data_IF_726925285891
#
_entry.id   IF_726925285891
#
_cell.length_a   1.000
_cell.length_b   1.000
_cell.length_c   1.000
_cell.angle_alpha   90.00
_cell.angle_beta   90.00
_cell.angle_gamma   90.00
#
_symmetry.space_group_name_H-M   'P 1'
#
loop_
_entity.id
_entity.type
_entity.pdbx_description
1 polymer ?
#
# COMPACT_ATOMS: atom_id res chain seq x y z
N UNK A 1 -21.07 4.94 -15.66
CA UNK A 1 -20.73 3.45 -16.46
C UNK A 1 -19.30 4.66 -17.18
N UNK A 2 -18.73 5.09 -16.65
CA UNK A 2 -17.23 5.31 -17.84
C UNK A 2 -16.25 5.67 -16.25
N UNK A 3 -15.88 4.46 -16.13
CA UNK A 3 -14.49 4.44 -15.03
C UNK A 3 -13.57 2.80 -14.71
N UNK A 4 -13.72 2.61 -15.98
CA UNK A 4 -12.46 1.11 -16.21
C UNK A 4 -11.49 1.44 -17.60
N UNK A 5 -11.32 2.73 -17.79
CA UNK A 5 -10.75 2.53 -19.24
C UNK A 5 -8.95 3.34 -19.02
N UNK A 6 -8.61 3.71 -17.97
CA UNK A 6 -7.94 4.10 -17.35
C UNK A 6 -6.83 3.61 -17.26
N UNK A 7 -6.73 2.21 -16.86
CA UNK A 7 -5.34 1.40 -16.40
C UNK A 7 -4.72 0.11 -17.48
N UNK A 8 -5.74 0.41 -18.76
CA UNK A 8 -5.30 -1.00 -19.39
C UNK A 8 -3.99 -0.29 -20.15
N UNK A 9 -3.93 0.94 -20.55
CA UNK A 9 -2.85 1.72 -21.28
C UNK A 9 -1.19 1.92 -20.98
N UNK A 10 -1.04 1.28 -19.43
CA UNK A 10 -0.19 1.22 -19.09
C UNK A 10 0.29 -0.25 -19.39
N UNK A 11 -0.11 -1.38 -18.92
CA UNK A 11 0.46 -2.43 -19.13
C UNK A 11 0.64 -2.69 -20.18
N UNK A 12 -0.60 -2.69 -21.65
CA UNK A 12 -0.20 -2.55 -22.94
C UNK A 12 1.09 -1.64 -23.67
N UNK A 13 1.73 -0.29 -23.29
CA UNK A 13 2.24 0.20 -23.95
C UNK A 13 3.72 -0.63 -22.95
N UNK A 14 3.79 -1.60 -21.73
CA UNK A 14 5.18 -1.95 -21.22
C UNK A 14 5.18 -3.59 -21.90
N UNK A 15 4.11 -4.11 -22.37
CA UNK A 15 3.75 -5.23 -23.37
C UNK A 15 4.51 -4.80 -24.36
N UNK A 16 4.02 -3.88 -25.39
CA UNK A 16 4.71 -3.74 -26.52
C UNK A 16 6.04 -3.70 -26.84
N UNK A 17 6.81 -3.17 -25.48
CA UNK A 17 7.97 -2.43 -25.36
C UNK A 17 8.86 -3.70 -25.44
N UNK A 18 8.40 -4.67 -24.14
CA UNK A 18 8.84 -6.01 -24.03
C UNK A 18 8.83 -6.97 -25.31
N UNK A 19 8.15 -6.93 -25.64
CA UNK A 19 7.88 -7.44 -27.79
C UNK A 19 9.36 -7.21 -28.53
N UNK A 20 9.38 -5.51 -28.84
CA UNK A 20 10.38 -5.49 -29.13
C UNK A 20 11.65 -5.25 -28.65
N UNK A 21 12.08 -5.40 -27.38
CA UNK A 21 13.07 -6.02 -26.78
C UNK A 21 13.35 -7.57 -27.42
N UNK A 22 12.54 -8.15 -27.15
CA UNK A 22 12.30 -10.03 -27.75
C UNK A 22 12.59 -9.68 -29.06
N UNK A 23 12.42 -9.16 -29.95
CA UNK A 23 12.50 -8.98 -31.55
C UNK A 23 13.46 -8.64 -32.25
N UNK A 24 14.21 -7.26 -31.27
CA UNK A 24 15.82 -6.99 -31.52
C UNK A 24 16.52 -8.30 -30.98
N UNK A 25 16.69 -9.16 -30.60
CA UNK A 25 17.72 -10.44 -30.05
C UNK A 25 18.38 -9.93 -29.03
N UNK A 26 18.14 -8.64 -28.61
CA UNK A 26 19.08 -8.15 -27.30
C UNK A 26 18.88 -8.94 -25.88
N UNK A 27 17.94 -9.72 -26.01
CA UNK A 27 17.58 -10.51 -24.96
C UNK A 27 18.16 -12.09 -24.47
N UNK A 28 18.46 -12.70 -26.02
CA UNK A 28 18.80 -14.05 -26.48
C UNK A 28 20.02 -14.40 -25.92
N UNK A 29 21.58 -13.17 -26.39
CA UNK A 29 22.31 -13.54 -24.82
C UNK A 29 22.18 -13.39 -23.83
N UNK A 30 21.39 -12.93 -23.48
CA UNK A 30 21.08 -13.00 -22.14
C UNK A 30 20.45 -14.02 -21.29
N UNK A 31 18.66 -14.26 -22.04
CA UNK A 31 18.67 -15.52 -21.54
C UNK A 31 19.34 -16.86 -21.69
N UNK A 32 20.35 -16.64 -22.02
CA UNK A 32 21.70 -18.01 -22.34
C UNK A 32 22.66 -17.79 -21.11
N UNK A 33 22.82 -16.24 -20.59
CA UNK A 33 23.26 -16.69 -19.10
C UNK A 33 22.55 -16.54 -17.89
N UNK A 34 21.14 -16.50 -18.24
CA UNK A 34 20.65 -16.61 -16.85
C UNK A 34 20.05 -18.05 -17.45
N UNK A 35 20.09 -18.90 -18.02
CA UNK A 35 19.93 -20.45 -18.43
C UNK A 35 21.37 -21.36 -18.06
N UNK A 36 22.66 -20.59 -17.89
CA UNK A 36 23.85 -20.89 -17.89
C UNK A 36 23.62 -21.21 -16.21
N UNK A 37 23.24 -20.40 -15.50
CA UNK A 37 22.88 -19.74 -14.19
C UNK A 37 24.45 -18.42 -13.66
N UNK A 38 24.85 -18.23 -14.72
CA UNK A 38 26.15 -16.78 -14.62
C UNK A 38 25.10 -15.56 -14.38
N UNK A 39 23.59 -15.15 -14.07
CA UNK A 39 22.76 -14.59 -13.74
C UNK A 39 22.16 -14.96 -13.03
N UNK A 40 21.14 -14.18 -12.06
CA UNK A 40 20.44 -14.46 -11.26
C UNK A 40 19.20 -13.75 -11.68
N UNK A 41 18.10 -13.88 -12.16
CA UNK A 41 16.80 -12.97 -12.12
C UNK A 41 16.32 -12.52 -11.17
N UNK A 42 16.59 -12.98 -10.25
CA UNK A 42 15.78 -11.96 -8.85
C UNK A 42 16.75 -12.06 -7.90
N UNK A 43 16.52 -11.84 -6.53
CA UNK A 43 17.81 -11.33 -5.38
C UNK A 43 19.03 -10.55 -5.16
N UNK A 44 19.72 -10.65 -4.05
CA UNK A 44 20.41 -9.50 -3.89
C UNK A 44 21.62 -9.56 -4.84
N UNK A 45 22.07 -8.41 -5.85
CA UNK A 45 22.44 -8.06 -7.14
C UNK A 45 22.32 -8.91 -8.35
N UNK A 46 20.63 -9.25 -8.28
CA UNK A 46 20.24 -10.01 -9.67
C UNK A 46 20.08 -8.95 -10.32
N UNK A 47 19.62 -9.29 -11.84
CA UNK A 47 19.08 -8.43 -12.71
C UNK A 47 18.06 -7.78 -13.00
N UNK A 48 16.84 -8.10 -12.05
CA UNK A 48 15.48 -7.22 -12.22
C UNK A 48 15.86 -5.98 -10.91
N UNK A 49 16.68 -6.32 -9.74
CA UNK A 49 17.07 -5.21 -8.87
C UNK A 49 18.09 -3.97 -9.68
N UNK A 50 19.23 -4.42 -10.59
CA UNK A 50 19.89 -3.68 -10.95
C UNK A 50 19.41 -2.87 -12.57
N UNK A 51 18.19 -3.77 -13.10
CA UNK A 51 17.12 -2.61 -13.82
C UNK A 51 16.54 -1.22 -13.27
N UNK A 52 15.83 -1.96 -11.96
CA UNK A 52 15.02 -0.75 -11.12
C UNK A 52 16.37 0.08 -10.43
N UNK A 53 17.85 0.02 -10.45
CA UNK A 53 18.48 0.78 -9.99
C UNK A 53 18.73 1.67 -10.52
N UNK A 54 18.65 1.41 -12.21
CA UNK A 54 19.33 1.96 -13.36
C UNK A 54 18.36 2.94 -13.66
N UNK A 55 17.35 2.54 -13.43
CA UNK A 55 15.91 3.64 -14.00
C UNK A 55 15.94 4.24 -12.80
N UNK A 56 15.55 4.09 -11.49
CA UNK A 56 14.98 4.96 -10.20
C UNK A 56 16.32 6.28 -10.28
N UNK A 57 17.33 5.81 -10.35
CA UNK A 57 18.81 6.64 -10.58
C UNK A 57 18.54 7.26 -11.69
N UNK A 58 18.33 7.30 -12.91
CA UNK A 58 18.39 8.36 -13.74
C UNK A 58 17.15 8.52 -13.80
N UNK A 59 16.29 8.30 -13.43
CA UNK A 59 14.99 9.04 -13.04
C UNK A 59 15.18 10.49 -11.81
N UNK A 60 15.80 10.08 -10.70
CA UNK A 60 16.26 10.50 -9.99
C UNK A 60 17.34 12.41 -10.39
N UNK A 61 18.12 11.72 -11.09
CA UNK A 61 18.89 12.71 -12.11
C UNK A 61 18.22 13.73 -12.69
N UNK A 62 17.19 12.59 -13.47
CA UNK A 62 16.53 13.96 -14.33
C UNK A 62 15.50 15.07 -13.33
N UNK A 63 14.97 14.32 -12.76
CA UNK A 63 14.23 15.22 -11.48
C UNK A 63 15.14 16.49 -10.81
N UNK A 64 16.72 16.12 -9.98
CA UNK A 64 17.56 17.01 -10.44
C UNK A 64 17.76 18.15 -10.88
N UNK A 65 17.56 17.56 -12.69
CA UNK A 65 18.31 18.57 -13.73
C UNK A 65 16.71 19.77 -13.70
N UNK A 66 15.93 19.17 -13.45
CA UNK A 66 14.79 19.88 -13.44
C UNK A 66 14.73 20.78 -12.68
N UNK A 67 15.11 20.40 -11.35
CA UNK A 67 14.58 21.05 -9.75
C UNK A 67 15.82 22.26 -10.28
N UNK A 68 17.51 21.92 -10.68
CA UNK A 68 18.39 23.02 -11.04
C UNK A 68 18.02 23.82 -12.11
N UNK A 69 17.05 23.36 -13.34
CA UNK A 69 16.99 23.91 -14.42
C UNK A 69 18.30 24.12 -15.37
N UNK A 70 20.03 23.04 -14.83
CA UNK A 70 20.51 23.13 -15.76
C UNK A 70 21.36 21.34 -15.47
N UNK A 71 22.38 20.61 -16.99
CA UNK A 71 22.63 19.66 -17.13
C UNK A 71 23.77 19.47 -15.83
N UNK A 72 23.88 18.22 -15.78
CA UNK A 72 25.42 17.61 -15.46
C UNK A 72 26.40 18.60 -15.92
N UNK A 73 27.32 19.41 -15.60
CA UNK A 73 28.46 19.70 -16.08
C UNK A 73 28.36 21.03 -17.14
N UNK A 74 27.16 21.43 -17.03
CA UNK A 74 26.56 22.42 -17.76
C UNK A 74 27.42 23.60 -17.35
N UNK A 75 28.80 24.25 -18.30
CA UNK A 75 29.13 25.75 -17.59
C UNK A 75 27.75 26.64 -17.55
N UNK A 76 26.76 26.88 -17.70
CA UNK A 76 25.52 27.61 -17.27
C UNK A 76 25.50 27.41 -15.59
N UNK A 77 25.30 26.20 -15.05
CA UNK A 77 25.53 25.94 -13.85
C UNK A 77 26.00 27.16 -12.87
N UNK A 78 26.90 27.41 -13.37
CA UNK A 78 27.71 28.76 -12.35
C UNK A 78 27.08 29.80 -12.37
N UNK A 79 25.92 30.37 -12.86
CA UNK A 79 25.05 31.21 -13.01
C UNK A 79 23.98 30.96 -12.05
N UNK A 80 23.92 29.77 -11.77
CA UNK A 80 22.53 29.29 -10.98
C UNK A 80 22.81 29.36 -9.23
N UNK A 81 22.05 29.65 -8.41
CA UNK A 81 22.22 30.46 -7.09
C UNK A 81 22.45 28.49 -6.08
N UNK A 82 22.39 27.96 -6.90
CA UNK A 82 22.25 26.19 -6.21
C UNK A 82 22.84 25.28 -7.00
N UNK A 83 23.52 24.38 -6.49
CA UNK A 83 24.92 23.38 -7.14
C UNK A 83 24.19 22.19 -6.77
N UNK A 84 24.68 20.52 -7.94
CA UNK A 84 24.36 19.78 -7.18
C UNK A 84 25.98 19.12 -6.57
N UNK A 85 25.88 18.54 -5.47
CA UNK A 85 26.64 18.14 -4.63
C UNK A 85 26.54 16.63 -4.28
N UNK A 86 26.84 16.18 -5.32
CA UNK A 86 26.95 14.37 -5.37
C UNK A 86 25.59 13.67 -5.08
N UNK A 87 26.08 12.44 -4.05
CA UNK A 87 24.85 11.62 -4.03
C UNK A 87 24.75 10.70 -2.29
N UNK A 88 23.78 10.51 -2.25
CA UNK A 88 23.26 9.89 -0.56
C UNK A 88 23.40 8.62 -0.86
N UNK A 89 23.97 7.71 -0.27
CA UNK A 89 22.94 6.39 -0.51
C UNK A 89 21.99 5.88 0.46
N UNK A 90 21.07 4.95 -0.01
CA UNK A 90 19.78 4.61 -0.12
C UNK A 90 19.27 3.29 -0.25
N UNK A 91 19.04 2.32 0.55
CA UNK A 91 18.65 1.26 0.37
C UNK A 91 16.89 0.97 0.45
N UNK A 92 16.13 0.94 -0.72
CA UNK A 92 14.87 0.91 -0.65
C UNK A 92 14.70 -0.69 -1.03
N UNK A 93 13.64 -1.18 0.14
CA UNK A 93 13.28 -2.60 -0.57
C UNK A 93 11.97 -1.89 -1.76
N UNK A 94 11.99 -3.26 -2.61
CA UNK A 94 11.05 -3.13 -3.76
C UNK A 94 10.39 -4.53 -3.65
N UNK A 95 9.59 -4.88 -4.54
CA UNK A 95 9.01 -6.29 -4.68
C UNK A 95 9.91 -7.07 -5.19
N UNK A 96 11.12 -6.97 -5.76
CA UNK A 96 11.79 -8.01 -6.45
C UNK A 96 13.28 -8.02 -5.62
N UNK A 97 13.32 -7.37 -4.43
CA UNK A 97 14.07 -7.33 -3.43
C UNK A 97 14.61 -5.85 -3.19
N UNK A 98 15.65 -5.71 -2.07
CA UNK A 98 16.45 -4.13 -1.41
C UNK A 98 17.26 -4.02 -2.99
N UNK A 99 17.03 -2.78 -3.17
CA UNK A 99 17.73 -2.22 -4.30
C UNK A 99 19.06 -1.19 -3.09
N UNK A 100 19.67 -0.96 -3.62
CA UNK A 100 20.82 -0.24 -3.15
C UNK A 100 21.02 1.10 -3.88
N UNK A 101 20.45 2.55 -3.74
CA UNK A 101 20.40 3.43 -4.71
C UNK A 101 21.39 4.57 -4.35
N UNK A 102 22.03 5.30 -5.22
CA UNK A 102 22.68 6.34 -5.04
C UNK A 102 21.95 7.67 -5.50
N UNK A 103 21.45 8.19 -4.28
CA UNK A 103 20.21 9.56 -4.62
C UNK A 103 20.70 10.85 -4.41
N UNK A 104 20.72 11.10 -5.83
CA UNK A 104 21.37 12.55 -6.07
C UNK A 104 20.72 14.02 -4.84
N UNK A 105 21.52 14.92 -4.54
CA UNK A 105 21.31 16.18 -4.04
C UNK A 105 21.99 16.73 -4.35
N UNK A 106 21.04 18.37 -3.96
CA UNK A 106 21.11 19.78 -4.23
C UNK A 106 22.37 20.04 -2.81
N UNK A 107 22.96 21.45 -2.94
CA UNK A 107 24.00 22.25 -2.42
C UNK A 107 23.04 22.60 -1.04
N UNK A 108 22.05 23.77 -1.59
CA UNK A 108 21.28 24.30 -0.55
C UNK A 108 20.44 23.17 0.20
N UNK A 109 20.51 21.98 -0.17
CA UNK A 109 19.22 20.80 0.75
C UNK A 109 17.83 21.17 -0.24
N UNK A 110 17.37 22.06 -0.56
CA UNK A 110 16.38 22.40 -1.16
C UNK A 110 15.43 21.22 -2.09
N UNK A 111 16.22 20.37 -2.28
CA UNK A 111 16.12 18.96 -3.58
C UNK A 111 14.69 18.07 -2.95
N UNK A 112 13.60 18.22 -2.88
CA UNK A 112 12.38 17.09 -2.36
C UNK A 112 11.99 15.93 -3.53
N UNK A 113 13.04 14.40 -3.56
CA UNK A 113 12.65 13.93 -5.10
C UNK A 113 11.30 12.95 -4.73
N UNK A 114 10.44 13.09 -5.81
CA UNK A 114 9.49 12.51 -6.28
C UNK A 114 9.27 10.88 -6.56
N UNK A 115 10.37 10.61 -6.78
CA UNK A 115 10.27 9.18 -7.47
C UNK A 115 11.00 8.18 -6.14
N UNK A 116 11.43 9.09 -5.62
CA UNK A 116 12.21 8.32 -3.57
C UNK A 116 12.21 9.36 -3.00
N UNK A 117 11.09 9.58 -2.30
CA UNK A 117 10.49 10.41 -1.02
C UNK A 117 11.80 10.45 0.11
N UNK A 118 12.49 11.35 0.86
CA UNK A 118 13.14 11.80 1.60
C UNK A 118 12.80 10.78 3.07
N UNK A 119 13.11 9.72 3.37
CA UNK A 119 12.70 9.11 4.45
C UNK A 119 11.91 7.48 4.25
N UNK A 120 11.49 7.83 3.13
CA UNK A 120 10.89 6.62 2.54
C UNK A 120 11.94 5.30 1.77
N UNK A 121 11.64 3.92 2.79
CA UNK A 121 13.11 3.42 2.63
C UNK A 121 12.04 1.97 1.72
N UNK A 122 11.10 1.91 1.52
CA UNK A 122 9.77 0.99 0.78
C UNK A 122 9.38 2.06 -0.80
N UNK A 123 9.02 1.16 -1.97
CA UNK A 123 8.83 1.58 -3.30
C UNK A 123 7.63 0.06 -3.61
N UNK A 124 6.80 0.68 -4.06
CA UNK A 124 5.58 -0.17 -4.46
C UNK A 124 4.34 -0.98 -3.97
N UNK A 125 4.09 -1.50 -4.11
CA UNK A 125 2.28 -2.40 -3.91
C UNK A 125 2.59 -3.06 -2.41
N UNK A 126 3.97 -3.45 -1.52
CA UNK A 126 4.35 -3.98 -0.63
C UNK A 126 3.32 -3.97 0.72
N UNK A 127 2.72 -2.68 0.82
CA UNK A 127 1.92 -2.12 2.12
C UNK A 127 0.55 -3.47 1.63
N UNK A 128 -0.14 -2.96 0.70
CA UNK A 128 -1.43 -3.19 -0.23
C UNK A 128 -1.17 -5.12 0.06
N UNK A 129 -0.15 -5.58 -0.11
CA UNK A 129 0.01 -6.91 -0.07
C UNK A 129 0.18 -7.45 1.23
N UNK A 130 0.83 -6.88 2.18
CA UNK A 130 0.96 -6.63 3.65
C UNK A 130 -0.87 -6.60 4.36
N UNK A 131 -1.42 -5.55 3.81
CA UNK A 131 -2.95 -5.69 4.60
C UNK A 131 -3.96 -6.53 3.76
N UNK A 132 -3.58 -7.18 2.83
CA UNK A 132 -4.45 -8.12 2.09
C UNK A 132 -4.06 -9.53 3.04
N UNK A 133 -2.62 -10.04 3.24
CA UNK A 133 -2.52 -11.09 4.20
C UNK A 133 -2.78 -10.80 5.45
N UNK A 134 -2.95 -9.77 5.99
CA UNK A 134 -3.48 -9.59 7.52
C UNK A 134 -5.07 -9.22 7.61
N UNK A 135 -5.47 -9.12 6.52
CA UNK A 135 -7.04 -8.99 6.00
C UNK A 135 -7.80 -10.48 5.85
N UNK A 136 -6.08 -11.55 5.08
CA UNK A 136 -6.73 -13.12 4.88
C UNK A 136 -6.25 -13.62 6.44
N UNK A 137 -6.22 -13.31 7.85
CA UNK A 137 -6.11 -14.08 9.01
C UNK A 137 -4.77 -14.06 9.42
N UNK A 138 -3.93 -13.93 8.56
CA UNK A 138 -2.17 -14.16 8.76
C UNK A 138 -1.64 -13.51 10.07
N UNK A 139 -1.12 -13.97 10.60
CA UNK A 139 -0.55 -13.21 11.91
C UNK A 139 0.64 -12.36 11.30
N UNK A 140 0.79 -11.41 12.09
CA UNK A 140 2.08 -10.77 11.71
C UNK A 140 3.34 -11.40 12.13
N UNK A 141 3.63 -12.37 12.59
CA UNK A 141 4.76 -13.45 12.35
C UNK A 141 4.58 -14.49 10.92
N UNK A 142 3.62 -15.12 10.67
CA UNK A 142 3.56 -15.49 9.64
C UNK A 142 3.52 -14.64 8.38
N UNK A 143 2.77 -13.41 8.00
CA UNK A 143 3.04 -12.41 7.26
C UNK A 143 4.64 -12.01 6.66
N UNK A 144 5.76 -11.54 8.56
CA UNK A 144 7.19 -11.44 8.17
C UNK A 144 7.59 -13.16 7.11
N UNK A 145 7.56 -14.14 8.05
CA UNK A 145 8.10 -15.44 7.23
C UNK A 145 7.88 -15.15 5.66
N UNK A 146 6.42 -15.59 5.42
CA UNK A 146 6.16 -15.52 3.94
C UNK A 146 6.32 -14.46 2.95
N UNK A 147 6.74 -13.01 3.33
CA UNK A 147 7.35 -12.25 2.78
C UNK A 147 8.72 -12.26 2.63
N UNK A 148 9.02 -12.59 3.58
CA UNK A 148 10.96 -13.46 3.48
C UNK A 148 11.24 -14.42 2.41
N UNK A 149 10.24 -15.71 3.03
CA UNK A 149 10.05 -16.35 2.25
C UNK A 149 9.74 -16.54 0.60
N UNK A 150 8.95 -15.66 0.09
CA UNK A 150 8.40 -15.57 -1.05
C UNK A 150 9.22 -14.33 -1.44
N UNK A 151 9.73 -13.49 -1.23
CA UNK A 151 10.26 -12.04 -1.72
C UNK A 151 11.19 -12.03 -1.36
N UNK A 152 12.00 -12.46 -0.50
CA UNK A 152 13.04 -12.18 -0.15
C UNK A 152 13.69 -10.85 0.82
N UNK A 153 11.93 -10.13 1.35
CA UNK A 153 11.94 -9.35 2.04
C UNK A 153 11.96 -9.42 3.76
N UNK A 154 13.29 -8.89 3.97
CA UNK A 154 13.10 -9.08 5.74
C UNK A 154 12.45 -8.12 6.25
N UNK A 155 11.21 -7.50 6.96
CA UNK A 155 10.44 -6.69 7.89
C UNK A 155 10.52 -6.94 9.56
N UNK A 156 10.44 -6.61 10.22
CA UNK A 156 10.13 -6.01 11.57
C UNK A 156 8.96 -6.06 11.88
N UNK A 157 8.31 -7.21 12.68
CA UNK A 157 6.77 -7.28 13.18
C UNK A 157 6.56 -5.75 13.24
N UNK A 158 7.14 -5.00 14.03
CA UNK A 158 7.17 -3.10 14.14
C UNK A 158 6.41 -2.82 12.95
N UNK A 159 7.07 -3.13 12.00
CA UNK A 159 7.12 -1.96 10.91
C UNK A 159 5.56 -2.94 10.07
N UNK A 160 5.62 -3.82 10.10
CA UNK A 160 3.92 -4.38 9.84
C UNK A 160 2.86 -4.20 10.56
N UNK A 161 2.81 -4.41 11.71
CA UNK A 161 2.09 -3.22 12.75
C UNK A 161 2.13 -2.26 12.33
N UNK A 162 3.57 -1.56 12.23
CA UNK A 162 2.56 0.15 11.84
C UNK A 162 2.04 0.55 10.23
N UNK A 163 2.18 -0.96 9.56
CA UNK A 163 2.02 0.09 8.09
C UNK A 163 -0.09 -0.86 8.49
N UNK A 164 -0.07 -1.53 8.77
CA UNK A 164 -1.91 -1.97 9.28
C UNK A 164 -2.37 -0.84 10.12
N UNK A 165 -1.45 -0.14 10.83
CA UNK A 165 -1.93 0.63 11.46
C UNK A 165 -2.18 1.79 10.87
N UNK A 166 -1.28 2.64 9.76
CA UNK A 166 -1.88 3.62 8.70
C UNK A 166 -3.10 3.27 8.13
N UNK A 167 -4.02 1.87 8.15
CA UNK A 167 -5.04 1.93 7.69
C UNK A 167 -6.38 2.53 8.32
N UNK A 168 -5.97 2.88 9.70
CA UNK A 168 -6.66 3.00 11.05
C UNK A 168 -7.83 4.36 10.68
N UNK A 169 -7.37 5.20 10.06
CA UNK A 169 -7.83 6.40 9.23
C UNK A 169 -8.94 5.91 8.22
N UNK A 170 -8.48 5.52 7.53
CA UNK A 170 -9.67 4.33 6.49
C UNK A 170 -10.79 3.91 6.64
N UNK A 171 -10.04 3.26 8.19
CA UNK A 171 -10.80 2.05 8.73
C UNK A 171 -12.23 2.97 9.45
N UNK A 172 -11.44 3.83 10.21
CA UNK A 172 -12.48 5.27 10.82
C UNK A 172 -13.60 5.47 9.66
N UNK A 173 -12.89 6.87 8.50
CA UNK A 173 -13.43 6.62 7.56
C UNK A 173 -14.76 5.45 7.00
N UNK A 174 -14.21 4.51 6.53
CA UNK A 174 -15.22 3.31 6.33
C UNK A 174 -16.74 3.63 7.62
N UNK A 175 -16.11 3.74 8.78
CA UNK A 175 -17.21 3.43 10.25
C UNK A 175 -18.10 4.62 10.02
N UNK A 176 -17.53 5.63 9.45
CA UNK A 176 -18.28 7.05 9.84
C UNK A 176 -19.18 7.44 8.23
N UNK A 177 -18.61 6.14 7.70
CA UNK A 177 -19.43 6.32 5.63
C UNK A 177 -20.82 6.73 5.89
N UNK A 178 -21.21 7.93 5.26
CA UNK A 178 -23.24 8.10 4.81
C UNK A 178 -23.56 6.65 4.22
N UNK A 179 -24.66 6.44 5.21
CA UNK A 179 -25.61 5.14 4.85
C UNK A 179 -26.51 6.08 3.69
N UNK A 180 -27.39 4.86 3.41
CA UNK A 180 -28.57 4.76 2.60
C UNK A 180 -29.45 5.24 3.47
N UNK A 181 -30.87 5.99 3.23
CA UNK A 181 -32.06 6.55 3.91
C UNK A 181 -32.82 5.63 4.24
N UNK A 182 -32.68 4.02 3.63
CA UNK A 182 -33.97 2.94 3.81
C UNK A 182 -33.38 1.72 3.44
N UNK A 183 -33.33 0.68 4.50
CA UNK A 183 -32.76 -0.32 4.26
C UNK A 183 -33.98 -1.27 4.88
N UNK A 184 -34.59 -2.46 3.82
CA UNK A 184 -35.61 -3.33 3.84
C UNK A 184 -35.62 -4.16 5.43
N UNK A 185 -34.19 -4.58 5.32
CA UNK A 185 -33.81 -5.35 6.51
C UNK A 185 -32.85 -4.80 7.14
N UNK A 186 -32.49 -4.81 8.44
CA UNK A 186 -31.41 -5.02 9.26
C UNK A 186 -31.50 -5.81 10.39
N UNK A 187 -30.04 -6.56 10.03
CA UNK A 187 -29.56 -7.62 11.22
C UNK A 187 -28.89 -7.27 12.07
N UNK A 188 -29.02 -7.07 13.64
CA UNK A 188 -28.07 -6.81 14.26
C UNK A 188 -27.30 -8.24 15.18
N UNK A 189 -26.02 -8.17 15.06
CA UNK A 189 -25.78 -9.76 15.79
C UNK A 189 -24.50 -9.22 16.63
N UNK A 190 -23.92 -10.22 17.22
CA UNK A 190 -22.78 -10.06 18.31
C UNK A 190 -22.04 -11.41 18.30
N UNK A 191 -20.44 -10.98 18.34
CA UNK A 191 -19.59 -12.19 18.25
C UNK A 191 -18.65 -11.95 19.41
N UNK A 192 -18.86 -13.01 20.17
CA UNK A 192 -17.72 -12.60 21.43
C UNK A 192 -16.13 -12.98 21.16
N UNK A 193 -15.78 -11.71 21.12
CA UNK A 193 -13.87 -11.92 20.73
C UNK A 193 -13.00 -12.08 22.07
N UNK A 194 -11.51 -12.69 21.78
CA UNK A 194 -10.95 -12.40 23.09
C UNK A 194 -9.99 -11.03 22.70
N UNK A 195 -10.47 -10.04 23.72
CA UNK A 195 -9.30 -9.17 23.58
C UNK A 195 -8.35 -8.67 24.95
N UNK A 196 -7.30 -8.16 24.71
CA UNK A 196 -6.41 -8.15 25.35
C UNK A 196 -6.91 -6.32 25.71
N UNK A 197 -7.56 -6.28 27.75
CA UNK A 197 -7.57 -5.48 27.90
C UNK A 197 -6.78 -4.67 28.87
N UNK A 198 -6.04 -4.03 28.73
CA UNK A 198 -4.78 -3.76 29.45
C UNK A 198 -3.97 -5.03 30.22
N UNK A 199 -3.76 -5.45 31.61
CA UNK A 199 -3.27 -6.54 32.03
C UNK A 199 -3.93 -7.97 31.62
N UNK A 200 -5.29 -7.92 31.04
CA UNK A 200 -5.98 -8.81 31.25
C UNK A 200 -6.91 -9.18 29.98
N UNK A 201 -6.38 -10.32 29.42
CA UNK A 201 -7.79 -10.97 28.38
C UNK A 201 -9.33 -11.26 29.16
N UNK A 202 -9.94 -10.16 28.43
CA UNK A 202 -10.96 -10.53 28.69
C UNK A 202 -12.35 -10.54 27.42
N UNK A 203 -13.41 -11.70 27.30
CA UNK A 203 -14.49 -11.65 26.46
C UNK A 203 -15.24 -10.49 26.14
N UNK A 204 -14.80 -9.39 25.24
CA UNK A 204 -16.02 -8.44 24.62
C UNK A 204 -16.78 -9.08 23.43
N UNK A 205 -17.95 -8.17 23.41
CA UNK A 205 -18.42 -8.46 22.43
C UNK A 205 -18.56 -7.48 21.39
N UNK A 206 -18.30 -8.16 20.21
CA UNK A 206 -18.34 -7.36 18.46
C UNK A 206 -19.97 -7.22 18.02
N UNK A 207 -20.50 -6.17 18.75
CA UNK A 207 -21.93 -5.83 17.76
C UNK A 207 -21.56 -5.63 16.40
N UNK A 208 -22.34 -6.09 15.62
CA UNK A 208 -22.20 -5.70 13.83
C UNK A 208 -23.42 -5.46 13.28
N UNK A 209 -23.76 -4.81 12.58
CA UNK A 209 -24.99 -4.58 12.07
C UNK A 209 -24.62 -4.56 10.89
N UNK A 210 -25.88 -5.11 9.82
CA UNK A 210 -25.66 -5.89 8.48
C UNK A 210 -27.21 -5.58 7.59
N UNK A 211 -27.48 -4.03 7.13
CA UNK A 211 -28.37 -4.29 6.27
C UNK A 211 -28.36 -4.46 4.67
N UNK A 212 -29.51 -4.88 4.40
CA UNK A 212 -30.07 -5.42 2.97
C UNK A 212 -30.31 -4.26 2.55
N UNK A 213 -30.24 -3.81 1.24
CA UNK A 213 -30.29 -3.17 -0.10
C UNK A 213 -31.68 -3.45 -0.33
N UNK A 214 -31.68 -2.56 -1.44
CA UNK A 214 -33.24 -2.75 -2.47
C UNK A 214 -33.00 -3.22 -3.32
N UNK A 215 -31.28 -3.37 -3.70
CA UNK A 215 -30.49 -4.67 -4.86
C UNK A 215 -30.66 -6.26 -3.91
N UNK A 216 -30.98 -6.38 -2.82
CA UNK A 216 -31.28 -7.42 -2.24
C UNK A 216 -29.53 -7.40 -1.71
N UNK A 217 -28.45 -7.09 -1.55
CA UNK A 217 -27.27 -7.27 -1.38
C UNK A 217 -26.92 -6.55 0.16
N UNK A 218 -26.26 -7.06 0.97
CA UNK A 218 -25.60 -7.37 2.49
C UNK A 218 -24.63 -6.65 2.75
N UNK A 219 -24.70 -5.11 3.33
CA UNK A 219 -23.77 -4.12 3.52
C UNK A 219 -23.15 -4.92 5.15
N UNK A 220 -22.36 -4.56 5.34
CA UNK A 220 -21.85 -4.34 6.87
C UNK A 220 -22.07 -2.55 7.27
N UNK A 221 -22.93 -2.15 7.82
CA UNK A 221 -23.02 -0.93 8.32
C UNK A 221 -22.22 0.08 9.29
N UNK A 222 -22.24 -1.03 10.33
CA UNK A 222 -20.99 -0.83 11.39
C UNK A 222 -20.59 -2.26 12.15
N UNK A 223 -19.18 -1.46 12.80
CA UNK A 223 -18.70 -2.58 14.03
C UNK A 223 -18.55 -2.01 15.10
N UNK A 224 -19.47 -2.35 16.57
CA UNK A 224 -18.76 -1.80 17.77
C UNK A 224 -18.24 -2.51 19.26
N UNK A 225 -17.24 -2.38 19.66
CA UNK A 225 -16.62 -3.28 20.50
C UNK A 225 -17.05 -2.64 22.16
N UNK A 226 -17.72 -3.38 22.85
CA UNK A 226 -18.20 -2.74 24.36
C UNK A 226 -18.15 -3.97 24.91
N UNK A 227 -17.45 -3.23 26.15
CA UNK A 227 -17.60 -4.56 27.37
C UNK A 227 -18.95 -4.59 28.18
N UNK A 228 -20.28 -3.69 27.62
CA UNK A 228 -21.55 -4.48 28.52
C UNK A 228 -22.16 -3.92 28.08
N UNK A 229 -23.09 -5.08 27.27
CA UNK A 229 -24.29 -5.34 26.89
C UNK A 229 -25.63 -4.76 27.58
N UNK A 230 -25.95 -3.46 26.65
CA UNK A 230 -27.01 -3.16 27.23
C UNK A 230 -27.96 -2.16 26.77
N UNK A 231 -29.39 -2.03 26.78
CA UNK A 231 -29.75 -0.68 25.84
C UNK A 231 -29.72 0.21 25.68
N UNK A 232 -28.98 1.20 26.74
CA UNK A 232 -27.87 1.91 26.17
C UNK A 232 -27.17 2.31 25.01
N UNK A 233 -26.60 1.13 24.79
CA UNK A 233 -25.28 1.07 23.80
C UNK A 233 -26.16 0.62 22.14
N UNK A 234 -27.10 -0.18 22.88
CA UNK A 234 -27.77 -0.40 21.33
C UNK A 234 -28.55 0.77 20.69
N UNK A 235 -29.58 1.69 22.00
CA UNK A 235 -30.26 2.72 21.65
C UNK A 235 -28.87 4.16 20.88
N UNK A 236 -27.77 3.90 21.25
CA UNK A 236 -26.57 4.81 21.22
C UNK A 236 -26.45 4.02 19.12
N UNK A 237 -26.10 2.90 19.15
CA UNK A 237 -25.96 1.87 17.99
C UNK A 237 -26.86 2.82 16.95
N UNK A 238 -28.38 2.59 17.23
CA UNK A 238 -29.17 2.90 15.93
C UNK A 238 -29.24 4.73 15.98
N UNK A 239 -28.90 5.36 17.41
CA UNK A 239 -29.00 6.62 17.06
C UNK A 239 -27.52 7.13 16.12
N UNK A 240 -26.57 6.34 15.93
CA UNK A 240 -25.20 6.43 14.72
C UNK A 240 -25.86 6.22 13.62
N UNK A 241 -26.60 5.01 13.21
CA UNK A 241 -26.99 4.37 11.98
C UNK A 241 -28.00 5.83 11.39
N UNK A 242 -28.71 6.40 12.41
CA UNK A 242 -29.75 7.56 11.80
C UNK A 242 -28.92 8.53 11.56
N UNK A 243 -27.81 8.83 12.74
CA UNK A 243 -27.08 10.37 12.18
C UNK A 243 -26.68 10.24 10.84
N UNK A 244 -25.60 8.75 10.46
CA UNK A 244 -25.29 8.38 9.01
C UNK A 244 -26.05 8.68 7.78
N UNK A 245 -27.33 8.50 7.83
CA UNK A 245 -28.57 8.62 7.27
C UNK A 245 -29.38 8.22 7.21
N UNK A 246 -29.52 7.06 7.96
CA UNK A 246 -30.61 5.52 8.12
C UNK A 246 -31.70 6.68 8.43
N UNK A 247 -32.88 6.87 7.51
CA UNK A 247 -34.23 7.08 7.99
C UNK A 247 -35.80 6.38 8.61
N UNK A 248 -35.54 4.98 7.45
CA UNK A 248 -36.56 4.46 7.80
C UNK A 248 -36.10 2.93 7.34
N UNK A 249 -36.96 1.98 7.96
CA UNK A 249 -36.40 0.62 8.34
C UNK A 249 -37.55 -0.26 8.53
N UNK A 250 -37.35 -1.20 7.33
CA UNK A 250 -38.83 -2.08 7.72
C UNK A 250 -39.21 -3.66 8.71
N UNK A 251 -37.62 -4.16 8.49
CA UNK A 251 -37.60 -5.32 9.35
C UNK A 251 -36.25 -4.68 10.36
N UNK A 252 -36.36 -5.44 11.44
CA UNK A 252 -34.74 -5.26 12.50
C UNK A 252 -34.74 -6.89 12.98
N UNK A 253 -33.88 -7.71 12.85
CA UNK A 253 -33.63 -9.00 13.27
C UNK A 253 -32.18 -9.04 13.79
N UNK A 254 -32.84 -9.32 15.06
CA UNK A 254 -31.97 -9.22 16.33
C UNK A 254 -31.69 -10.29 17.66
#
# INVERSE_FOLDING_TARGET
>A
MDEMAASTNGADATAAMAEELVASGALDGLFSRIDSGEVQLTGDGGMLPAMIKAALERGLRAELTDHLGYDKGDPEGKHFPNSRNGTTPKTVSTEVGDVALDVPRDRAGTFTPMLVPKGARRLGGLDDMIISLYAGGMTVREIAHHLAATIGTELSHETISNIVDEIADEVMAWQNRPLEAFYPVIYLDAIIVKIRDGAHVRNKAAHIAVGVDMDGIKHVLGIWIENTEGAKFWAGVCAELANRGVRDVLIVCC
#
